data_IF_597879907304
#
_entry.id   IF_597879907304
#
_cell.length_a   1.000
_cell.length_b   1.000
_cell.length_c   1.000
_cell.angle_alpha   90.00
_cell.angle_beta   90.00
_cell.angle_gamma   90.00
#
_symmetry.space_group_name_H-M   'P 1'
#
loop_
_entity.id
_entity.type
_entity.pdbx_description
1 polymer ?
#
# COMPACT_ATOMS: atom_id res chain seq x y z
N UNK A 1 -6.47 -4.09 3.53
CA UNK A 1 -7.04 -5.78 4.56
C UNK A 1 -8.47 -5.58 3.69
N UNK A 2 -8.41 -6.48 3.09
CA UNK A 2 -9.98 -7.27 2.21
C UNK A 2 -10.64 -7.85 4.01
N UNK A 3 -11.79 -7.00 4.00
CA UNK A 3 -12.52 -7.12 5.52
C UNK A 3 -13.14 -8.83 4.74
N UNK A 4 -13.33 -9.96 6.30
CA UNK A 4 -13.96 -11.24 5.17
C UNK A 4 -15.53 -10.20 5.18
N UNK A 5 -15.97 -10.35 4.10
CA UNK A 5 -17.42 -9.67 4.00
C UNK A 5 -18.02 -9.31 2.67
N UNK A 6 -16.42 -8.47 1.82
CA UNK A 6 -16.79 -8.14 0.31
C UNK A 6 -16.33 -9.47 -0.42
N UNK A 7 -17.49 -9.86 -1.58
CA UNK A 7 -16.88 -10.56 -2.60
C UNK A 7 -15.71 -10.15 -3.18
N UNK A 8 -14.36 -11.02 -3.25
CA UNK A 8 -13.59 -11.17 -4.07
C UNK A 8 -12.85 -12.16 -4.66
N UNK A 9 -12.34 -12.01 -5.73
CA UNK A 9 -11.98 -13.48 -6.41
C UNK A 9 -10.34 -13.75 -6.45
N UNK A 10 -9.98 -14.83 -5.85
CA UNK A 10 -8.41 -15.33 -5.78
C UNK A 10 -8.56 -15.44 -7.29
N UNK A 11 -7.82 -15.24 -8.54
CA UNK A 11 -7.12 -16.12 -9.40
C UNK A 11 -5.39 -15.93 -9.45
N UNK A 12 -4.89 -17.39 -9.68
CA UNK A 12 -3.54 -17.00 -10.49
C UNK A 12 -3.33 -16.82 -11.92
N UNK A 13 -2.78 -16.16 -12.24
CA UNK A 13 -2.06 -15.56 -13.62
C UNK A 13 -0.99 -15.80 -13.79
N UNK A 14 -0.88 -17.11 -14.75
CA UNK A 14 0.30 -16.87 -15.37
C UNK A 14 0.66 -16.03 -16.76
N UNK A 15 1.65 -15.01 -16.80
CA UNK A 15 2.20 -14.06 -17.58
C UNK A 15 3.50 -14.98 -18.43
N UNK A 16 3.55 -14.77 -19.52
CA UNK A 16 4.74 -15.20 -20.86
C UNK A 16 5.32 -14.46 -20.75
N UNK A 17 6.68 -15.11 -19.99
CA UNK A 17 7.88 -13.98 -20.46
C UNK A 17 8.18 -12.54 -19.14
N UNK A 18 6.92 -12.74 -18.00
CA UNK A 18 7.15 -11.85 -17.35
C UNK A 18 8.44 -11.68 -16.37
N UNK A 19 8.91 -10.34 -15.72
CA UNK A 19 10.29 -10.78 -15.49
C UNK A 19 10.53 -11.46 -13.99
N UNK A 20 11.39 -12.18 -13.62
CA UNK A 20 11.37 -13.00 -12.27
C UNK A 20 12.35 -12.56 -11.60
N UNK A 21 11.58 -12.31 -10.53
CA UNK A 21 12.46 -11.71 -9.44
C UNK A 21 12.83 -13.02 -9.01
N UNK A 22 14.60 -13.11 -8.53
CA UNK A 22 14.86 -14.34 -7.59
C UNK A 22 15.29 -13.85 -6.01
N UNK A 23 15.24 -13.19 -5.87
CA UNK A 23 15.46 -12.59 -4.18
C UNK A 23 16.92 -11.75 -4.46
N UNK A 24 17.42 -11.68 -3.36
CA UNK A 24 18.63 -10.38 -3.20
C UNK A 24 19.79 -10.28 -4.29
N UNK A 25 19.95 -11.62 -4.85
CA UNK A 25 20.94 -11.83 -6.03
C UNK A 25 19.70 -11.19 -7.19
N UNK A 26 18.38 -10.51 -7.47
CA UNK A 26 17.91 -10.15 -8.76
C UNK A 26 18.90 -9.01 -9.43
N UNK A 27 19.60 -9.05 -10.48
CA UNK A 27 20.22 -7.40 -10.81
C UNK A 27 19.57 -6.67 -10.60
N UNK A 28 20.12 -5.14 -10.93
CA UNK A 28 19.05 -4.21 -10.33
C UNK A 28 18.28 -3.73 -12.11
N UNK A 29 19.10 -4.46 -13.03
CA UNK A 29 18.37 -4.28 -14.76
C UNK A 29 17.00 -4.80 -14.69
N UNK A 30 17.05 -6.48 -14.04
CA UNK A 30 15.64 -7.19 -13.32
C UNK A 30 14.93 -6.42 -12.85
N UNK A 31 15.49 -5.93 -11.47
CA UNK A 31 14.46 -4.84 -10.48
C UNK A 31 14.09 -3.91 -11.35
N UNK A 32 14.18 -3.40 -12.05
CA UNK A 32 14.01 -2.48 -13.06
C UNK A 32 13.00 -2.45 -13.84
N UNK A 33 13.02 -3.58 -14.66
CA UNK A 33 11.81 -4.45 -15.62
C UNK A 33 11.08 -4.93 -14.49
N UNK A 34 11.31 -5.47 -13.10
CA UNK A 34 9.83 -5.89 -12.72
C UNK A 34 9.67 -4.52 -12.03
N UNK A 35 9.67 -3.73 -11.87
CA UNK A 35 8.99 -2.33 -11.49
C UNK A 35 8.25 -1.77 -12.83
N UNK A 36 8.30 -2.05 -13.76
CA UNK A 36 7.78 -1.31 -15.50
C UNK A 36 7.12 -2.47 -15.78
N UNK A 37 7.08 -3.58 -15.49
CA UNK A 37 6.23 -4.57 -15.51
C UNK A 37 5.08 -4.76 -14.76
N UNK A 38 5.09 -4.11 -13.81
CA UNK A 38 3.86 -4.17 -12.46
C UNK A 38 3.22 -3.01 -12.23
N UNK A 39 4.21 -1.68 -12.61
CA UNK A 39 3.57 -0.48 -13.11
C UNK A 39 2.70 -0.70 -14.85
N UNK A 40 2.92 -0.94 -15.28
CA UNK A 40 2.01 -1.51 -16.92
C UNK A 40 0.87 -1.92 -16.67
N UNK A 41 1.02 -2.99 -15.64
CA UNK A 41 -0.51 -3.92 -15.28
C UNK A 41 -1.29 -3.73 -14.51
N UNK A 42 -0.42 -2.95 -13.01
CA UNK A 42 -0.86 -3.22 -11.56
C UNK A 42 -0.79 -1.30 -11.61
N UNK A 43 -2.95 -0.43 -11.50
CA UNK A 43 -2.91 0.63 -11.48
C UNK A 43 -3.74 1.00 -10.35
N UNK A 44 -3.75 1.72 -9.41
CA UNK A 44 -4.37 2.40 -8.45
C UNK A 44 -5.41 3.75 -9.19
N UNK A 45 -4.92 4.01 -10.87
CA UNK A 45 -5.39 5.30 -11.10
C UNK A 45 -7.30 5.05 -10.80
N UNK A 46 -7.79 6.13 -9.97
CA UNK A 46 -9.13 6.27 -9.94
C UNK A 46 -9.19 8.15 -11.28
N UNK A 47 -10.28 7.27 -11.99
CA UNK A 47 -10.63 9.00 -12.92
C UNK A 47 -10.92 9.68 -12.09
N UNK A 48 -11.10 10.71 -12.99
CA UNK A 48 -12.19 11.72 -12.83
C UNK A 48 -13.54 11.35 -12.92
N UNK A 49 -14.69 12.39 -12.59
CA UNK A 49 -16.01 11.68 -12.66
C UNK A 49 -16.48 12.72 -14.36
N UNK A 50 -15.59 13.12 -14.98
CA UNK A 50 -15.44 13.63 -16.09
C UNK A 50 -15.25 12.58 -17.45
N UNK A 51 -13.76 11.73 -17.16
CA UNK A 51 -12.87 10.80 -17.64
C UNK A 51 -13.84 9.51 -17.91
N UNK A 52 -14.37 9.10 -16.39
CA UNK A 52 -15.16 7.68 -16.59
C UNK A 52 -15.73 7.54 -15.35
N UNK A 53 -17.41 8.35 -15.00
CA UNK A 53 -18.38 8.25 -14.14
C UNK A 53 -18.53 6.80 -13.18
N UNK A 54 -18.64 5.89 -14.07
CA UNK A 54 -18.77 4.60 -13.92
C UNK A 54 -17.45 3.86 -13.23
N UNK A 55 -16.39 3.44 -13.37
CA UNK A 55 -15.19 3.18 -13.00
C UNK A 55 -14.84 4.45 -11.67
N UNK A 56 -15.57 5.30 -11.75
CA UNK A 56 -15.44 6.69 -10.60
C UNK A 56 -15.73 6.22 -9.33
N UNK A 57 -17.29 6.03 -9.58
CA UNK A 57 -18.18 5.35 -8.62
C UNK A 57 -17.82 3.78 -8.18
N UNK A 58 -17.55 2.84 -9.01
CA UNK A 58 -17.13 1.87 -8.46
C UNK A 58 -15.84 1.65 -7.80
N UNK A 59 -14.95 2.72 -8.03
CA UNK A 59 -13.42 2.92 -7.18
C UNK A 59 -14.35 3.20 -5.82
N UNK A 60 -14.51 4.89 -5.93
CA UNK A 60 -15.17 5.62 -4.67
C UNK A 60 -15.64 4.20 -3.75
N UNK A 61 -16.65 3.51 -4.10
CA UNK A 61 -17.93 2.57 -3.42
C UNK A 61 -17.09 1.49 -2.87
N UNK A 62 -16.37 0.75 -3.74
CA UNK A 62 -15.73 -0.57 -3.62
C UNK A 62 -14.05 -0.67 -3.29
N UNK A 63 -13.62 0.10 -3.76
CA UNK A 63 -11.92 0.25 -3.75
C UNK A 63 -11.30 1.09 -2.71
N UNK A 64 -12.46 2.19 -2.46
CA UNK A 64 -11.64 2.73 -1.33
C UNK A 64 -11.51 2.73 0.27
N UNK A 65 -10.78 2.90 0.73
CA UNK A 65 -11.05 2.59 2.38
C UNK A 65 -12.04 3.80 2.95
N UNK A 66 -12.90 3.70 3.78
CA UNK A 66 -13.73 4.25 3.90
C UNK A 66 -13.48 5.17 5.26
N UNK A 67 -13.35 6.33 4.98
CA UNK A 67 -12.99 7.78 6.50
C UNK A 67 -13.73 7.80 7.36
N UNK A 68 -15.07 6.83 6.96
CA UNK A 68 -15.89 7.05 7.59
C UNK A 68 -15.64 5.58 8.56
N UNK A 69 -14.53 5.38 9.28
CA UNK A 69 -14.40 4.03 9.94
C UNK A 69 -15.34 3.49 10.46
N UNK A 70 -15.55 2.51 10.34
CA UNK A 70 -16.72 1.45 11.53
C UNK A 70 -16.45 1.40 12.58
N UNK A 71 -16.79 0.61 13.46
CA UNK A 71 -16.46 -0.03 14.45
C UNK A 71 -15.51 -0.68 14.99
N UNK A 72 -15.95 -1.71 13.81
CA UNK A 72 -14.58 -2.81 13.69
C UNK A 72 -13.64 -2.34 13.09
N UNK A 73 -13.20 -1.93 12.27
CA UNK A 73 -12.31 -0.76 11.52
C UNK A 73 -11.93 0.31 12.16
N UNK A 74 -11.86 0.38 13.59
CA UNK A 74 -10.80 1.08 14.61
C UNK A 74 -10.57 0.22 15.80
N UNK A 75 -8.89 0.30 15.88
CA UNK A 75 -8.53 -0.15 17.39
C UNK A 75 -8.22 0.97 18.22
N UNK A 76 -7.61 0.62 19.22
CA UNK A 76 -7.44 0.94 20.36
C UNK A 76 -8.62 2.14 21.19
N UNK A 77 -9.63 1.79 21.53
CA UNK A 77 -10.62 2.96 22.31
C UNK A 77 -10.94 4.13 20.98
N UNK A 78 -11.09 2.94 19.90
CA UNK A 78 -11.72 4.01 18.49
C UNK A 78 -11.00 4.97 18.22
N UNK A 79 -9.53 5.39 18.76
CA UNK A 79 -8.90 6.74 17.88
C UNK A 79 -7.92 6.36 16.73
N UNK A 80 -7.51 5.08 16.29
CA UNK A 80 -6.86 4.76 15.63
C UNK A 80 -7.55 3.87 14.26
N UNK A 81 -6.91 3.54 12.57
CA UNK A 81 -7.59 2.70 12.07
C UNK A 81 -7.03 1.64 12.30
N UNK A 82 -7.41 0.30 12.70
CA UNK A 82 -6.37 -1.26 12.67
C UNK A 82 -6.30 -1.60 11.45
N UNK A 83 -6.29 -0.75 10.27
CA UNK A 83 -5.50 -1.46 9.46
C UNK A 83 -4.47 -0.45 8.60
N UNK A 84 -4.20 0.47 9.27
CA UNK A 84 -3.18 2.21 9.23
C UNK A 84 -3.64 2.54 8.20
N UNK A 85 -4.73 2.83 7.88
CA UNK A 85 -4.87 4.32 7.08
C UNK A 85 -5.39 5.29 7.49
N UNK A 86 -5.03 6.70 6.55
CA UNK A 86 -4.39 6.44 5.29
C UNK A 86 -2.80 6.15 5.11
N UNK A 87 -2.72 5.56 4.39
CA UNK A 87 -0.91 4.84 4.19
C UNK A 87 -0.07 5.71 3.25
N UNK A 88 1.10 5.82 3.54
CA UNK A 88 2.25 7.02 3.11
C UNK A 88 2.12 6.70 1.58
N UNK A 89 2.29 6.99 0.73
CA UNK A 89 2.15 7.17 -0.37
C UNK A 89 3.54 6.84 -0.67
N UNK A 90 4.07 5.86 -1.53
CA UNK A 90 5.95 6.35 -2.12
C UNK A 90 5.29 6.59 -3.79
N UNK A 91 6.13 7.80 -4.31
CA UNK A 91 6.29 8.50 -5.40
C UNK A 91 6.57 7.14 -6.64
N UNK A 92 7.81 6.53 -6.71
CA UNK A 92 8.42 5.48 -7.39
C UNK A 92 7.45 4.14 -7.04
N UNK A 93 7.33 2.90 -8.16
CA UNK A 93 7.48 2.08 -7.23
C UNK A 93 8.86 0.96 -7.20
N UNK A 94 8.61 0.38 -6.19
CA UNK A 94 10.27 -0.04 -5.74
C UNK A 94 9.74 -1.64 -4.76
N UNK A 95 11.11 -2.32 -5.17
CA UNK A 95 11.05 -3.68 -4.40
C UNK A 95 11.61 -3.28 -2.81
N UNK A 96 10.61 -3.32 -2.14
CA UNK A 96 11.08 -3.98 -0.22
C UNK A 96 11.83 -5.40 -0.32
N UNK A 97 12.58 -5.29 0.59
CA UNK A 97 13.36 -6.12 0.88
C UNK A 97 12.90 -6.48 2.25
N UNK A 98 13.04 -8.00 3.11
CA UNK A 98 12.65 -8.03 4.69
C UNK A 98 14.21 -7.52 5.05
N UNK A 99 14.08 -6.53 6.07
CA UNK A 99 15.10 -6.29 6.91
C UNK A 99 15.34 -7.22 7.93
N UNK A 100 16.29 -7.62 8.02
CA UNK A 100 16.69 -8.44 9.35
C UNK A 100 17.78 -8.26 9.76
N UNK A 101 17.65 -7.70 11.19
CA UNK A 101 19.00 -7.06 11.54
C UNK A 101 19.80 -7.97 12.57
N UNK A 102 20.84 -8.34 12.14
CA UNK A 102 22.02 -9.22 12.76
C UNK A 102 22.41 -8.62 14.05
N UNK A 103 22.98 -7.62 14.04
CA UNK A 103 23.46 -6.97 15.41
C UNK A 103 22.62 -5.88 15.62
N UNK A 104 23.12 -5.41 17.17
CA UNK A 104 22.02 -4.33 18.00
C UNK A 104 22.57 -2.96 17.33
N UNK A 105 22.93 -2.47 16.74
CA UNK A 105 23.20 -1.14 15.78
C UNK A 105 22.24 -1.48 14.73
N UNK A 106 22.25 -2.45 13.99
CA UNK A 106 20.71 -2.90 12.76
C UNK A 106 19.33 -2.92 13.84
N UNK A 107 19.62 -3.15 14.72
CA UNK A 107 18.10 -2.94 15.62
C UNK A 107 17.81 -1.64 15.92
N UNK A 108 18.93 -0.90 16.28
CA UNK A 108 19.23 0.24 16.60
C UNK A 108 18.58 1.30 15.67
N UNK A 109 18.87 1.19 14.28
CA UNK A 109 18.57 1.97 13.39
C UNK A 109 17.38 1.42 12.45
N UNK A 110 16.69 0.14 13.28
CA UNK A 110 15.61 -0.73 12.58
C UNK A 110 14.54 0.36 13.76
N UNK A 111 14.82 0.40 14.76
CA UNK A 111 14.04 1.33 15.70
C UNK A 111 13.99 2.84 15.18
N UNK A 112 14.70 3.76 14.58
CA UNK A 112 14.55 4.65 14.76
C UNK A 112 13.51 5.09 13.29
N UNK A 113 13.86 4.05 11.94
CA UNK A 113 12.99 3.73 11.03
C UNK A 113 11.49 3.72 11.56
N UNK A 114 11.46 2.93 12.30
CA UNK A 114 9.76 2.59 13.29
C UNK A 114 9.09 3.91 13.61
N UNK A 115 10.46 4.74 14.26
CA UNK A 115 9.97 6.07 14.82
C UNK A 115 9.80 6.72 13.77
N UNK A 116 10.07 7.52 12.74
CA UNK A 116 9.89 8.06 11.39
C UNK A 116 8.82 7.89 10.95
N UNK A 117 8.54 6.16 10.75
CA UNK A 117 7.59 5.89 9.84
C UNK A 117 5.96 5.83 10.86
N UNK A 118 6.07 6.36 12.18
CA UNK A 118 5.02 6.45 13.55
C UNK A 118 4.60 7.87 13.59
N UNK A 119 5.75 8.86 12.85
CA UNK A 119 5.41 10.36 13.13
C UNK A 119 4.89 10.75 11.63
N UNK A 120 5.47 10.10 10.62
CA UNK A 120 4.63 10.08 9.46
C UNK A 120 3.16 9.92 9.25
N UNK A 121 2.78 8.69 9.76
CA UNK A 121 1.86 8.03 9.80
C UNK A 121 0.56 9.11 10.46
N UNK A 122 1.24 9.28 11.71
CA UNK A 122 0.34 10.47 12.68
C UNK A 122 0.19 12.40 11.68
N UNK A 123 0.95 12.15 11.27
CA UNK A 123 0.84 13.14 9.86
C UNK A 123 0.25 13.26 9.08
N UNK A 124 0.04 12.60 8.26
CA UNK A 124 -0.91 11.66 7.58
C UNK A 124 -2.21 11.47 7.82
N UNK A 125 -2.70 11.22 9.25
CA UNK A 125 -3.89 11.34 9.85
C UNK A 125 -4.71 12.52 9.98
N UNK A 126 -3.45 13.61 10.21
CA UNK A 126 -3.87 15.13 10.74
C UNK A 126 -4.48 15.51 9.24
N UNK A 127 -3.33 15.51 7.98
CA UNK A 127 -3.59 16.11 7.08
C UNK A 127 -4.72 15.33 6.24
N UNK A 128 -5.77 13.86 6.44
CA UNK A 128 -6.90 13.53 6.01
C UNK A 128 -7.70 14.18 6.86
N UNK A 129 -7.39 14.65 8.28
CA UNK A 129 -9.02 15.56 8.79
C UNK A 129 -9.21 16.78 8.43
N UNK A 130 -8.40 17.06 7.48
CA UNK A 130 -7.88 18.31 6.90
C UNK A 130 -8.94 18.75 5.81
N UNK A 131 -9.03 17.49 4.92
CA UNK A 131 -9.46 17.84 3.57
C UNK A 131 -10.86 17.37 3.87
N UNK A 132 -11.84 18.04 4.64
CA UNK A 132 -13.13 17.84 5.10
C UNK A 132 -13.73 19.00 4.57
#
# INVERSE_FOLDING_TARGET
MQLRGSPHSHMPIWVENAPKYTGLQTDEKTRLEIVIFCDKYITTRSPSIEEDPELHNIIKEVQTHSRNHSKSCLKYHKTMCRFGFPRPVARPTFICEPIKPTNDEEKEHCKEIKKILTEMNAKMNLLEKEKV
#
